data_IF_039778280187
#
_entry.id   IF_039778280187
#
_cell.length_a   1.000
_cell.length_b   1.000
_cell.length_c   1.000
_cell.angle_alpha   90.00
_cell.angle_beta   90.00
_cell.angle_gamma   90.00
#
_symmetry.space_group_name_H-M   'P 1'
#
loop_
_entity.id
_entity.type
_entity.pdbx_description
1 polymer ?
#
# COMPACT_ATOMS: atom_id res chain seq x y z
N UNK A 1 39.71 36.44 13.54
CA UNK A 1 38.83 35.71 14.40
C UNK A 1 37.53 35.50 13.86
N UNK A 2 37.28 34.67 13.83
CA UNK A 2 36.62 32.97 12.77
C UNK A 2 35.46 32.73 14.19
N UNK A 3 34.43 33.73 13.48
CA UNK A 3 32.70 33.46 13.91
C UNK A 3 32.76 32.06 14.06
N UNK A 4 32.81 31.71 14.99
CA UNK A 4 32.09 30.32 15.38
C UNK A 4 30.19 30.73 15.19
N UNK A 5 29.78 29.95 14.08
CA UNK A 5 28.27 29.91 14.22
C UNK A 5 27.69 29.16 15.31
N UNK A 6 27.05 29.21 16.39
CA UNK A 6 26.63 28.15 16.96
C UNK A 6 25.86 27.21 16.58
N UNK A 7 25.96 25.87 16.46
CA UNK A 7 25.82 24.66 15.97
C UNK A 7 23.86 25.00 16.43
N UNK A 8 22.76 24.79 15.67
CA UNK A 8 21.55 24.52 16.44
C UNK A 8 21.87 23.78 17.43
N UNK A 9 21.41 24.35 18.78
CA UNK A 9 20.92 23.59 20.04
C UNK A 9 19.78 22.82 19.68
N UNK A 10 19.39 21.35 19.18
CA UNK A 10 17.90 20.67 19.21
C UNK A 10 17.25 21.67 20.26
N UNK A 11 15.72 21.26 20.26
CA UNK A 11 15.07 22.39 21.37
C UNK A 11 14.51 21.47 22.27
N UNK A 12 15.32 21.24 23.36
CA UNK A 12 15.17 20.14 23.97
C UNK A 12 13.93 19.54 24.67
N UNK A 13 13.00 20.14 24.07
CA UNK A 13 11.69 18.87 23.93
C UNK A 13 11.27 18.38 22.83
N UNK A 14 12.52 18.27 21.72
CA UNK A 14 12.26 18.11 20.64
C UNK A 14 13.37 16.65 20.64
N UNK A 15 14.45 16.92 21.69
CA UNK A 15 15.05 15.82 22.16
C UNK A 15 14.30 14.80 23.06
N UNK A 16 13.55 15.60 23.97
CA UNK A 16 12.73 14.67 24.61
C UNK A 16 11.69 14.02 24.08
N UNK A 17 10.81 13.69 23.04
CA UNK A 17 10.00 13.24 22.12
C UNK A 17 11.32 12.13 21.34
N UNK A 18 12.11 12.59 20.89
CA UNK A 18 12.93 11.29 20.69
C UNK A 18 13.11 10.28 21.31
N UNK A 19 13.27 10.77 22.33
CA UNK A 19 13.65 9.58 23.44
C UNK A 19 12.63 8.89 23.56
N UNK A 20 11.72 9.25 24.22
CA UNK A 20 10.55 8.96 24.12
C UNK A 20 9.57 7.36 23.13
N UNK A 21 9.76 8.44 21.95
CA UNK A 21 9.82 7.24 20.45
C UNK A 21 10.41 6.54 20.68
N UNK A 22 11.60 6.31 21.26
CA UNK A 22 12.72 5.30 21.00
C UNK A 22 12.08 4.37 21.95
N UNK A 23 11.87 4.85 23.28
CA UNK A 23 11.11 3.77 24.55
C UNK A 23 10.18 2.71 23.86
N UNK A 24 9.14 3.52 23.36
CA UNK A 24 8.09 3.48 22.94
C UNK A 24 8.06 2.07 21.91
N UNK A 25 9.34 1.91 20.76
CA UNK A 25 9.53 0.86 20.05
C UNK A 25 10.09 0.09 20.40
N UNK A 26 11.25 -0.10 22.06
CA UNK A 26 11.41 -0.91 22.59
C UNK A 26 10.34 -2.44 22.58
N UNK A 27 11.54 -3.45 22.10
CA UNK A 27 10.21 -4.81 22.07
C UNK A 27 10.15 -5.35 23.74
N UNK A 28 10.95 -4.61 24.95
CA UNK A 28 10.84 -5.18 25.83
C UNK A 28 9.61 -4.26 26.70
N UNK A 29 9.26 -2.86 26.16
CA UNK A 29 8.36 -1.91 26.75
C UNK A 29 6.77 -2.85 26.84
N UNK A 30 6.54 -2.94 28.28
CA UNK A 30 5.26 -3.88 28.13
C UNK A 30 3.84 -2.56 27.37
N UNK A 31 2.93 -3.35 27.47
CA UNK A 31 1.56 -2.63 26.71
C UNK A 31 1.10 -1.18 27.56
N UNK A 32 0.89 -1.62 28.67
CA UNK A 32 0.80 -0.66 30.24
C UNK A 32 2.02 0.72 29.86
N UNK A 33 2.91 0.40 30.15
CA UNK A 33 4.21 1.50 29.97
C UNK A 33 4.52 2.20 28.28
N UNK A 34 4.19 1.10 27.49
CA UNK A 34 4.03 1.95 25.93
C UNK A 34 2.88 3.44 25.50
N UNK A 35 1.52 2.88 26.82
CA UNK A 35 0.52 3.95 26.70
C UNK A 35 0.97 4.70 27.47
N UNK A 36 1.41 4.79 28.65
CA UNK A 36 2.00 5.82 29.09
C UNK A 36 2.91 6.62 28.88
N UNK A 37 3.80 6.32 27.72
CA UNK A 37 5.01 6.91 27.57
C UNK A 37 4.11 7.70 26.11
N UNK A 38 3.04 6.90 25.74
CA UNK A 38 2.08 7.85 24.50
C UNK A 38 1.17 8.59 24.99
N UNK A 39 0.70 9.05 26.37
CA UNK A 39 0.32 10.09 26.79
C UNK A 39 1.08 11.29 26.80
N UNK A 40 2.19 10.78 27.13
CA UNK A 40 3.55 11.63 27.49
C UNK A 40 4.17 12.25 26.68
N UNK A 41 4.22 11.67 25.43
CA UNK A 41 4.42 12.23 23.82
C UNK A 41 3.66 13.20 23.84
N UNK A 42 2.09 12.96 23.76
CA UNK A 42 1.00 13.70 23.27
C UNK A 42 0.94 14.90 24.15
N UNK A 43 1.21 14.75 25.46
CA UNK A 43 1.73 16.29 26.01
C UNK A 43 2.64 17.42 25.55
N UNK A 44 4.24 16.75 24.84
CA UNK A 44 5.24 17.32 24.74
C UNK A 44 5.03 17.81 23.37
N UNK A 45 4.38 16.87 22.09
CA UNK A 45 4.73 17.05 20.87
C UNK A 45 3.14 17.81 20.60
N UNK A 46 2.20 18.55 21.08
CA UNK A 46 1.04 19.01 20.44
C UNK A 46 -0.19 18.10 20.45
N UNK A 47 -0.53 17.34 20.86
CA UNK A 47 -1.51 16.23 20.91
C UNK A 47 -1.31 15.24 20.50
N UNK A 48 -2.50 13.90 20.85
CA UNK A 48 -2.66 12.88 20.22
C UNK A 48 -3.95 12.66 20.38
N UNK A 49 -4.53 12.54 19.12
CA UNK A 49 -5.92 11.88 18.29
C UNK A 49 -6.37 10.45 18.75
N UNK A 50 -7.08 10.72 19.48
CA UNK A 50 -7.73 9.06 19.82
C UNK A 50 -9.27 8.95 19.05
N UNK A 51 -9.12 7.99 18.79
CA UNK A 51 -10.27 7.60 17.75
C UNK A 51 -11.23 6.73 18.74
N UNK A 52 -12.41 6.78 19.51
CA UNK A 52 -13.25 5.95 20.25
C UNK A 52 -14.47 4.98 19.11
N UNK A 53 -13.63 3.79 19.05
CA UNK A 53 -14.64 2.96 18.36
C UNK A 53 -16.30 2.47 19.03
N UNK A 54 -17.33 2.26 18.88
CA UNK A 54 -18.48 1.50 19.71
C UNK A 54 -19.38 0.83 18.58
N UNK A 55 -19.79 -0.32 18.99
CA UNK A 55 -20.66 -0.86 17.68
C UNK A 55 -21.62 -1.50 18.94
N UNK A 56 -22.73 -2.39 18.21
CA UNK A 56 -23.92 -2.85 19.09
C UNK A 56 -23.33 -4.30 19.81
N UNK A 57 -22.11 -5.28 19.02
CA UNK A 57 -21.47 -5.80 19.39
C UNK A 57 -20.19 -6.03 19.48
N UNK A 58 -18.99 -6.85 19.83
CA UNK A 58 -17.97 -6.97 20.09
C UNK A 58 -17.66 -7.18 18.72
N UNK A 59 -17.69 -7.99 17.97
CA UNK A 59 -17.20 -8.22 16.92
C UNK A 59 -17.29 -7.11 15.69
N UNK A 60 -18.32 -6.03 15.95
CA UNK A 60 -18.81 -5.05 15.11
C UNK A 60 -17.72 -4.27 15.52
N UNK A 61 -17.55 -3.58 16.48
CA UNK A 61 -16.34 -2.85 16.92
C UNK A 61 -14.96 -3.64 16.75
N UNK A 62 -14.81 -4.39 16.81
CA UNK A 62 -13.14 -5.16 16.22
C UNK A 62 -13.09 -4.91 14.74
N UNK A 63 -14.59 -5.21 14.19
CA UNK A 63 -14.17 -4.73 12.22
C UNK A 63 -13.85 -3.15 12.03
N UNK A 64 -15.19 -2.84 12.84
CA UNK A 64 -14.74 -1.28 12.37
C UNK A 64 -13.28 -0.42 13.04
N UNK A 65 -12.86 -1.56 14.48
CA UNK A 65 -11.44 -1.09 14.65
C UNK A 65 -10.12 -1.49 13.83
N UNK A 66 -10.28 -2.69 13.23
CA UNK A 66 -9.30 -2.88 12.17
C UNK A 66 -9.49 -2.20 10.91
N UNK A 67 -10.76 -1.45 10.30
CA UNK A 67 -11.09 -0.45 9.36
C UNK A 67 -10.40 0.57 9.81
N UNK A 68 -10.10 1.24 10.82
CA UNK A 68 -9.36 2.51 11.57
C UNK A 68 -8.41 1.94 10.97
N UNK A 69 -7.50 1.36 11.82
CA UNK A 69 -6.56 1.36 11.37
C UNK A 69 -5.84 0.54 10.69
N UNK A 70 -5.93 0.18 9.14
CA UNK A 70 -5.95 -0.25 7.99
C UNK A 70 -5.96 1.28 7.88
N UNK A 71 -6.80 1.89 7.54
CA UNK A 71 -7.03 3.66 7.10
C UNK A 71 -5.56 4.42 7.54
N UNK A 72 -5.74 4.37 8.46
CA UNK A 72 -3.82 4.95 9.22
C UNK A 72 -2.97 4.53 8.21
N UNK A 73 -2.59 3.78 8.61
CA UNK A 73 -1.67 2.21 7.71
C UNK A 73 -1.22 2.68 6.35
N UNK A 74 -2.65 2.67 5.57
CA UNK A 74 -2.68 3.59 3.90
C UNK A 74 -2.39 4.94 3.93
N UNK A 75 -3.02 5.84 4.87
CA UNK A 75 -2.50 7.01 4.82
C UNK A 75 -1.45 7.57 5.31
N UNK A 76 -0.61 6.93 5.92
CA UNK A 76 1.08 6.99 5.95
C UNK A 76 1.54 6.48 4.67
N UNK A 77 1.60 5.28 4.25
CA UNK A 77 1.91 4.37 3.25
C UNK A 77 1.63 5.85 1.90
N UNK A 78 0.53 6.66 1.85
CA UNK A 78 0.22 7.51 0.94
C UNK A 78 0.93 8.84 0.98
N UNK A 79 1.36 8.98 2.23
CA UNK A 79 2.16 10.46 2.76
C UNK A 79 3.90 9.55 2.20
N UNK A 80 4.30 8.75 2.84
CA UNK A 80 5.68 8.12 2.19
C UNK A 80 6.26 8.31 1.04
N UNK A 81 4.99 7.83 -0.17
CA UNK A 81 5.44 7.38 -1.25
C UNK A 81 4.52 7.75 -2.44
N UNK A 82 3.41 8.69 -2.08
CA UNK A 82 2.54 9.29 -2.71
C UNK A 82 1.32 7.97 -2.88
N UNK A 83 0.12 8.89 -3.79
CA UNK A 83 -1.09 7.72 -4.27
C UNK A 83 -0.80 7.47 -5.84
N UNK A 84 -1.87 6.40 -6.40
CA UNK A 84 -2.05 6.02 -7.61
C UNK A 84 -3.75 5.82 -7.91
N UNK A 85 -4.12 5.90 -9.02
CA UNK A 85 -5.80 5.70 -9.34
C UNK A 85 -5.85 4.32 -8.49
N UNK A 86 -6.97 3.69 -8.07
CA UNK A 86 -7.22 2.48 -7.04
C UNK A 86 -8.06 1.28 -8.00
N UNK A 87 -8.75 0.74 -7.78
CA UNK A 87 -9.64 -0.24 -8.59
C UNK A 87 -8.89 -1.10 -9.46
N UNK A 88 -7.37 -1.17 -8.93
CA UNK A 88 -6.45 -1.92 -9.58
C UNK A 88 -6.16 -1.57 -11.24
N UNK A 89 -6.27 -0.51 -11.17
CA UNK A 89 -5.87 0.22 -12.44
C UNK A 89 -4.40 0.52 -12.74
N UNK A 90 -3.76 1.09 -11.77
CA UNK A 90 -2.38 1.24 -11.26
C UNK A 90 -1.65 0.30 -12.13
N UNK A 91 -2.04 -0.78 -12.18
CA UNK A 91 -0.96 -2.01 -11.85
C UNK A 91 -1.41 -2.44 -13.71
N UNK A 92 -2.55 -2.45 -13.96
CA UNK A 92 -3.30 -2.19 -14.94
C UNK A 92 -2.57 -1.14 -16.22
N UNK A 93 -2.51 -0.43 -16.33
CA UNK A 93 -1.65 0.87 -16.95
C UNK A 93 0.00 0.65 -16.22
N UNK A 94 0.72 -0.16 -15.71
CA UNK A 94 1.74 -0.46 -15.54
C UNK A 94 2.09 -1.61 -16.27
N UNK A 95 1.22 -2.13 -17.03
CA UNK A 95 1.12 -3.42 -17.88
C UNK A 95 2.07 -3.22 -19.28
N UNK A 96 1.43 -1.74 -19.51
CA UNK A 96 2.33 -0.93 -20.74
C UNK A 96 4.03 -1.17 -20.86
N UNK A 97 4.37 -0.87 -19.57
CA UNK A 97 6.18 -0.91 -19.54
C UNK A 97 6.42 -1.63 -20.02
N UNK A 98 5.98 -3.05 -20.04
CA UNK A 98 6.45 -4.29 -20.52
C UNK A 98 6.67 -4.60 -21.66
N UNK A 99 6.13 -3.31 -22.61
CA UNK A 99 6.25 -3.70 -24.15
C UNK A 99 7.82 -3.26 -24.06
N UNK A 100 8.14 -2.10 -23.46
CA UNK A 100 9.60 -2.17 -23.84
C UNK A 100 10.84 -2.96 -23.25
N UNK A 101 10.70 -4.09 -22.97
CA UNK A 101 11.64 -5.19 -22.01
C UNK A 101 12.01 -5.88 -23.18
N UNK A 102 13.31 -5.86 -23.69
CA UNK A 102 13.73 -6.90 -24.46
C UNK A 102 14.21 -8.38 -24.21
N UNK A 103 13.84 -9.31 -24.46
CA UNK A 103 14.00 -10.74 -24.15
C UNK A 103 14.86 -11.64 -24.90
N UNK A 104 15.79 -12.36 -24.41
CA UNK A 104 16.86 -12.69 -24.85
C UNK A 104 16.45 -14.10 -25.30
N UNK A 105 15.34 -14.75 -25.13
CA UNK A 105 14.99 -16.07 -25.51
C UNK A 105 13.35 -15.71 -25.54
N UNK A 106 13.13 -17.35 -25.71
CA UNK A 106 11.07 -17.87 -25.73
C UNK A 106 10.76 -17.43 -24.43
N UNK A 107 11.36 -18.20 -23.45
CA UNK A 107 11.02 -18.33 -22.27
C UNK A 107 10.79 -17.22 -21.50
N UNK A 108 11.87 -16.39 -21.55
CA UNK A 108 11.89 -15.26 -20.84
C UNK A 108 10.68 -14.24 -21.42
N UNK A 109 10.39 -14.10 -23.19
CA UNK A 109 9.11 -13.60 -23.40
C UNK A 109 7.96 -14.14 -22.89
N UNK A 110 7.70 -15.21 -22.53
CA UNK A 110 6.65 -16.03 -21.53
C UNK A 110 6.52 -15.83 -20.13
N UNK A 111 7.63 -15.24 -19.59
CA UNK A 111 7.55 -15.12 -18.54
C UNK A 111 7.08 -13.72 -18.43
N UNK A 112 7.84 -12.71 -19.21
CA UNK A 112 6.88 -11.41 -19.63
C UNK A 112 5.44 -11.67 -19.79
N UNK A 113 5.01 -12.17 -20.56
CA UNK A 113 2.97 -12.36 -20.88
C UNK A 113 2.54 -12.81 -19.47
N UNK A 114 3.00 -13.83 -18.70
CA UNK A 114 2.75 -14.59 -17.71
C UNK A 114 2.38 -13.15 -16.60
N UNK A 115 3.67 -12.40 -16.40
CA UNK A 115 3.33 -10.93 -15.58
C UNK A 115 2.26 -10.30 -15.73
N UNK A 116 2.14 -9.92 -16.95
CA UNK A 116 1.56 -9.48 -17.76
C UNK A 116 -0.26 -9.70 -17.71
N UNK A 117 -0.30 -10.64 -17.93
CA UNK A 117 -1.58 -11.44 -17.80
C UNK A 117 -2.02 -10.98 -15.82
N UNK A 118 -0.97 -11.78 -15.17
CA UNK A 118 -1.42 -11.24 -13.59
C UNK A 118 -1.66 -9.57 -13.30
N UNK A 119 -0.96 -9.44 -13.96
CA UNK A 119 -1.40 -7.53 -13.64
C UNK A 119 -2.87 -7.35 -13.97
N UNK A 120 -3.90 -7.85 -14.91
CA UNK A 120 -4.80 -7.40 -15.46
C UNK A 120 -5.43 -7.99 -14.15
N UNK A 121 -5.34 -9.30 -12.86
CA UNK A 121 -6.30 -9.78 -12.43
C UNK A 121 -7.24 -8.82 -11.80
N UNK A 122 -6.31 -7.90 -10.32
CA UNK A 122 -6.89 -7.46 -9.49
C UNK A 122 -7.66 -6.19 -10.03
N UNK A 123 -7.63 -5.67 -11.09
CA UNK A 123 -9.04 -4.67 -11.88
C UNK A 123 -10.18 -5.75 -12.24
N UNK A 124 -9.69 -7.05 -12.78
CA UNK A 124 -10.63 -8.16 -12.87
C UNK A 124 -11.37 -8.68 -11.73
N UNK A 125 -10.66 -8.88 -10.35
CA UNK A 125 -11.71 -9.16 -9.21
C UNK A 125 -12.21 -8.12 -8.92
N UNK A 126 -12.11 -7.17 -8.83
CA UNK A 126 -12.92 -6.25 -8.40
C UNK A 126 -14.36 -6.02 -9.47
N UNK A 127 -13.99 -5.94 -10.29
CA UNK A 127 -15.16 -6.26 -11.19
C UNK A 127 -16.27 -7.03 -11.30
N UNK A 128 -15.74 -8.21 -10.94
CA UNK A 128 -16.38 -9.59 -10.92
C UNK A 128 -17.18 -9.82 -9.30
N UNK A 129 -16.72 -9.22 -8.35
CA UNK A 129 -16.59 -8.89 -7.10
C UNK A 129 -18.22 -8.38 -7.05
N UNK A 130 -18.05 -6.94 -8.37
CA UNK A 130 -19.15 -6.15 -8.10
C UNK A 130 -20.40 -6.75 -8.77
N UNK A 131 -19.93 -8.03 -9.69
CA UNK A 131 -21.11 -9.16 -10.51
C UNK A 131 -21.14 -8.35 -11.63
N UNK A 132 -20.40 -7.98 -11.96
CA UNK A 132 -19.85 -7.21 -13.64
C UNK A 132 -18.91 -8.15 -14.32
N UNK A 133 -18.87 -7.84 -15.65
CA UNK A 133 -17.66 -8.91 -16.45
C UNK A 133 -16.55 -8.85 -16.77
N UNK A 134 -15.34 -8.71 -15.56
CA UNK A 134 -14.32 -7.94 -15.55
C UNK A 134 -13.71 -8.31 -16.70
N UNK A 135 -13.49 -9.33 -17.67
CA UNK A 135 -12.92 -9.25 -19.02
C UNK A 135 -13.34 -8.09 -19.78
N UNK A 136 -14.84 -7.71 -19.86
CA UNK A 136 -15.11 -6.25 -20.42
C UNK A 136 -14.59 -5.09 -20.50
N UNK A 137 -14.57 -5.10 -18.77
CA UNK A 137 -14.48 -3.73 -18.23
C UNK A 137 -12.75 -3.57 -18.53
N UNK A 138 -12.07 -4.68 -18.28
CA UNK A 138 -10.21 -4.65 -18.42
C UNK A 138 -9.99 -4.42 -20.06
N UNK A 139 -10.88 -4.90 -20.97
CA UNK A 139 -10.61 -4.83 -21.94
C UNK A 139 -10.76 -3.33 -22.84
N UNK A 140 -11.57 -2.49 -21.92
CA UNK A 140 -12.15 -0.95 -22.22
C UNK A 140 -11.43 0.12 -21.70
N UNK A 141 -10.64 -0.46 -20.16
CA UNK A 141 -9.47 0.20 -20.11
C UNK A 141 -8.44 0.16 -20.48
N UNK A 142 -7.87 -1.01 -21.35
CA UNK A 142 -6.67 -1.00 -22.05
C UNK A 142 -7.07 -0.12 -23.32
N UNK A 143 -7.99 0.09 -24.01
CA UNK A 143 -8.04 0.74 -25.15
C UNK A 143 -7.68 2.74 -24.83
N UNK A 144 -7.75 2.61 -23.43
CA UNK A 144 -7.29 4.47 -23.13
C UNK A 144 -6.08 4.13 -22.34
N UNK A 145 -4.74 3.80 -22.74
CA UNK A 145 -3.61 3.23 -21.95
C UNK A 145 -3.16 5.04 -21.52
N UNK A 146 -3.46 5.50 -22.65
CA UNK A 146 -2.87 7.07 -22.05
C UNK A 146 -3.36 8.19 -20.80
N UNK A 147 -4.42 7.78 -20.65
CA UNK A 147 -4.97 8.42 -19.36
C UNK A 147 -5.12 7.66 -18.37
N UNK A 148 -4.05 7.89 -17.21
CA UNK A 148 -3.44 7.29 -16.14
C UNK A 148 -4.64 7.34 -14.91
N UNK A 149 -5.22 8.25 -14.84
CA UNK A 149 -6.80 8.52 -14.19
C UNK A 149 -7.76 7.38 -14.64
N UNK A 150 -7.71 7.50 -15.60
CA UNK A 150 -9.27 6.43 -16.00
C UNK A 150 -9.45 5.40 -15.56
N UNK A 151 -10.48 5.54 -14.98
CA UNK A 151 -10.75 4.21 -14.27
C UNK A 151 -12.33 3.20 -14.31
N UNK A 152 -12.82 2.42 -13.56
CA UNK A 152 -13.94 1.67 -13.72
C UNK A 152 -14.36 1.87 -12.09
N UNK A 153 -15.25 2.72 -11.43
CA UNK A 153 -15.70 2.33 -10.46
C UNK A 153 -16.87 1.70 -10.10
N UNK A 154 -16.71 0.47 -9.43
CA UNK A 154 -17.22 -0.69 -9.21
C UNK A 154 -18.49 -0.48 -8.39
N UNK A 155 -18.72 0.82 -7.54
CA UNK A 155 -19.46 1.53 -6.49
C UNK A 155 -20.77 1.85 -7.38
N UNK A 156 -20.30 2.43 -8.74
CA UNK A 156 -21.46 3.25 -8.97
C UNK A 156 -21.55 2.71 -10.71
N UNK A 157 -21.06 1.32 -11.05
CA UNK A 157 -20.80 1.16 -12.13
C UNK A 157 -20.45 1.70 -13.83
N UNK A 158 -19.45 2.95 -13.35
CA UNK A 158 -19.38 3.90 -14.10
C UNK A 158 -17.54 3.91 -14.38
N UNK A 159 -18.16 4.65 -15.64
CA UNK A 159 -15.84 4.82 -16.26
C UNK A 159 -16.23 6.44 -15.72
N UNK A 160 -14.58 6.55 -15.30
CA UNK A 160 -14.91 8.06 -14.63
C UNK A 160 -12.80 8.18 -14.61
N UNK A 161 -12.65 9.42 -13.97
CA UNK A 161 -11.21 10.04 -13.37
C UNK A 161 -11.33 9.13 -11.83
N UNK A 162 -10.65 8.16 -11.80
CA UNK A 162 -10.38 8.09 -10.49
C UNK A 162 -10.08 8.59 -9.01
N UNK A 163 -8.94 9.09 -10.10
CA UNK A 163 -8.35 10.20 -8.97
C UNK A 163 -9.11 11.51 -8.82
N UNK A 164 -9.92 12.40 -9.38
CA UNK A 164 -10.95 13.27 -9.43
C UNK A 164 -12.20 12.66 -8.32
N UNK A 165 -12.27 11.11 -8.69
CA UNK A 165 -12.98 10.65 -7.48
C UNK A 165 -13.06 10.41 -6.54
N UNK A 166 -12.05 9.98 -5.74
CA UNK A 166 -11.19 9.96 -5.12
C UNK A 166 -11.11 8.34 -4.17
N UNK A 167 -10.91 7.46 -5.91
CA UNK A 167 -10.64 6.05 -5.44
C UNK A 167 -9.20 6.40 -5.56
N UNK A 168 -8.91 5.67 -4.34
CA UNK A 168 -7.40 6.38 -4.66
C UNK A 168 -6.24 4.66 -3.73
N UNK A 169 -5.34 4.22 -4.37
CA UNK A 169 -4.60 3.88 -3.77
C UNK A 169 -3.17 3.93 -3.39
N UNK A 170 -2.47 4.08 -1.98
CA UNK A 170 -0.95 4.17 -1.62
C UNK A 170 -0.17 3.26 -2.52
N UNK A 171 0.87 3.86 -2.97
CA UNK A 171 1.86 3.83 -4.20
C UNK A 171 2.97 2.93 -3.15
N UNK A 172 2.69 2.64 -2.00
CA UNK A 172 3.89 1.65 -1.22
C UNK A 172 3.23 0.49 -1.47
N UNK A 173 2.02 0.56 -1.12
CA UNK A 173 1.51 -1.15 -1.45
C UNK A 173 1.00 -1.80 -2.35
N UNK A 174 0.82 -1.33 -3.76
CA UNK A 174 0.29 -1.51 -4.50
C UNK A 174 2.23 -2.20 -5.04
N UNK A 175 3.63 -0.96 -4.82
CA UNK A 175 4.26 -1.46 -5.29
C UNK A 175 4.91 -2.91 -4.83
N UNK A 176 4.96 -3.13 -3.21
CA UNK A 176 5.27 -3.84 -2.41
C UNK A 176 4.86 -5.12 -2.46
N UNK A 177 3.25 -4.81 -3.14
CA UNK A 177 2.73 -6.21 -3.00
C UNK A 177 3.13 -6.96 -4.61
N UNK A 178 2.77 -6.67 -5.59
CA UNK A 178 3.54 -6.92 -6.78
C UNK A 178 5.27 -7.27 -6.46
N UNK A 179 6.19 -6.67 -5.58
CA UNK A 179 7.23 -7.32 -5.39
C UNK A 179 7.44 -8.57 -4.57
N UNK A 180 6.76 -8.63 -3.65
CA UNK A 180 6.67 -9.66 -2.64
C UNK A 180 5.87 -10.80 -3.30
N UNK A 181 4.87 -10.91 -4.49
CA UNK A 181 4.11 -11.86 -5.46
C UNK A 181 5.33 -12.52 -5.97
N UNK A 182 6.13 -11.88 -6.69
CA UNK A 182 6.83 -11.92 -7.77
C UNK A 182 8.07 -12.81 -6.78
N UNK A 183 8.37 -12.42 -6.01
CA UNK A 183 9.24 -12.64 -4.73
C UNK A 183 9.21 -14.59 -4.14
N UNK A 184 7.62 -14.51 -3.94
CA UNK A 184 6.97 -15.75 -3.55
C UNK A 184 6.79 -16.71 -4.33
N UNK A 185 6.61 -16.11 -5.91
CA UNK A 185 6.46 -17.23 -6.98
C UNK A 185 7.84 -17.59 -7.40
N UNK A 186 9.10 -17.14 -7.44
CA UNK A 186 10.39 -17.42 -7.82
C UNK A 186 10.74 -18.16 -6.91
N UNK A 187 10.87 -18.09 -5.40
CA UNK A 187 10.73 -18.89 -4.23
C UNK A 187 10.31 -20.60 -4.50
N UNK A 188 9.00 -20.13 -4.59
CA UNK A 188 8.26 -21.88 -4.70
C UNK A 188 8.69 -22.64 -5.84
N UNK A 189 8.87 -22.17 -7.04
CA UNK A 189 9.07 -22.91 -8.54
C UNK A 189 10.83 -23.27 -8.77
N UNK A 190 11.63 -22.81 -7.83
CA UNK A 190 13.05 -22.86 -7.69
C UNK A 190 13.21 -24.07 -6.69
N UNK A 191 12.52 -24.17 -5.43
CA UNK A 191 12.64 -24.73 -4.44
C UNK A 191 11.93 -26.33 -4.44
N UNK A 192 10.55 -26.42 -5.02
CA UNK A 192 10.11 -27.87 -5.14
C UNK A 192 10.68 -28.54 -5.71
N UNK A 193 11.37 -28.19 -6.88
CA UNK A 193 11.69 -29.63 -8.22
C UNK A 193 13.07 -30.20 -7.19
N UNK A 194 13.88 -29.31 -6.26
CA UNK A 194 14.71 -29.56 -5.27
C UNK A 194 14.49 -31.19 -4.18
N UNK A 195 13.15 -30.55 -3.82
CA UNK A 195 12.43 -31.58 -2.71
C UNK A 195 11.99 -32.85 -3.25
N UNK A 196 11.58 -32.92 -4.77
CA UNK A 196 11.04 -34.35 -4.88
C UNK A 196 12.26 -34.62 -5.60
N UNK A 197 13.21 -34.87 -4.92
CA UNK A 197 15.10 -35.49 -6.04
C UNK A 197 15.46 -36.47 -4.62
N UNK A 198 15.17 -36.12 -3.59
CA UNK A 198 15.45 -36.83 -2.10
C UNK A 198 14.77 -37.80 -1.67
#
# INVERSE_FOLDING_TARGET
PISQNPKPTKNPTTARCEQIRSAMNDPSTSEYDRTKLQERLAKLSGGVAVIRVGGSSEVEVGEKKDRYDDALCATRAAVEEGIVPGGGVALLKAAKSLDSITTANFDQQLGVSIVRSALTRPARQIVENAGEEGSVVVGKLMENPGDFGFGYDASTGEYKDLIAAGVLDPFKVVRTALQDASGAVSYTHLTLPTILLV
#
